data_IF_887522035213
#
_entry.id   IF_887522035213
#
_cell.length_a   1.000
_cell.length_b   1.000
_cell.length_c   1.000
_cell.angle_alpha   90.00
_cell.angle_beta   90.00
_cell.angle_gamma   90.00
#
_symmetry.space_group_name_H-M   'P 1'
#
loop_
_entity.id
_entity.type
_entity.pdbx_description
1 polymer ?
#
# COMPACT_ATOMS: atom_id res chain seq x y z
N UNK A 1 23.78 5.45 46.40
CA UNK A 1 23.63 5.65 45.20
C UNK A 1 23.39 4.97 44.23
N UNK A 2 22.13 4.73 43.66
CA UNK A 2 21.74 3.53 43.06
C UNK A 2 21.01 4.50 41.87
N UNK A 3 21.75 4.70 40.93
CA UNK A 3 21.28 5.09 39.44
C UNK A 3 20.38 4.57 38.67
N UNK A 4 19.04 4.24 38.25
CA UNK A 4 17.91 3.97 38.16
C UNK A 4 18.53 4.27 36.73
N UNK A 5 18.93 3.07 35.84
CA UNK A 5 19.16 3.49 34.47
C UNK A 5 17.55 2.69 33.34
N UNK A 6 17.10 4.25 33.13
CA UNK A 6 15.96 4.53 32.21
C UNK A 6 16.29 4.11 30.91
N UNK A 7 16.09 2.74 30.58
CA UNK A 7 16.10 2.34 29.08
C UNK A 7 14.72 2.58 28.30
N UNK A 8 14.96 3.70 27.47
CA UNK A 8 14.06 4.07 26.69
C UNK A 8 13.79 2.99 25.74
N UNK A 9 12.36 2.60 25.67
CA UNK A 9 12.39 1.56 24.21
C UNK A 9 12.06 2.30 23.18
N UNK A 10 12.70 2.78 22.24
CA UNK A 10 12.30 3.40 21.02
C UNK A 10 11.53 2.34 20.29
N UNK A 11 10.26 2.76 20.36
CA UNK A 11 9.38 2.19 19.60
C UNK A 11 9.67 2.65 17.55
N UNK A 12 10.03 1.57 17.10
CA UNK A 12 10.47 1.92 15.66
C UNK A 12 8.87 2.13 14.89
N UNK A 13 8.53 3.12 15.07
CA UNK A 13 7.45 3.80 14.11
C UNK A 13 7.95 3.47 12.38
N UNK A 14 6.67 2.87 11.54
CA UNK A 14 6.88 2.60 10.60
C UNK A 14 6.76 3.36 9.74
N UNK A 15 7.80 3.40 9.18
CA UNK A 15 8.40 4.74 8.39
C UNK A 15 8.02 4.81 6.99
N UNK A 16 7.18 6.33 6.57
CA UNK A 16 6.47 6.01 5.50
C UNK A 16 7.41 5.71 4.60
N UNK A 17 6.77 4.84 3.18
CA UNK A 17 7.49 4.68 2.33
C UNK A 17 8.11 5.52 1.37
N UNK A 18 9.51 5.05 0.72
CA UNK A 18 9.67 6.10 0.19
C UNK A 18 9.55 6.37 -1.26
N UNK A 19 9.37 7.54 -1.79
CA UNK A 19 8.90 7.40 -3.28
C UNK A 19 10.15 6.98 -4.30
N UNK A 20 10.07 6.48 -4.53
CA UNK A 20 10.91 5.58 -5.89
C UNK A 20 10.55 6.47 -7.38
N UNK A 21 10.73 7.18 -7.62
CA UNK A 21 10.55 8.34 -8.71
C UNK A 21 11.53 8.22 -9.85
N UNK A 22 12.41 6.90 -9.59
CA UNK A 22 13.08 6.78 -10.95
C UNK A 22 12.73 5.51 -11.73
N UNK A 23 11.58 4.87 -11.25
CA UNK A 23 11.03 3.94 -12.27
C UNK A 23 9.14 3.89 -11.75
N UNK A 24 8.71 3.91 -12.58
CA UNK A 24 6.93 4.16 -12.62
C UNK A 24 6.51 5.13 -12.00
N UNK A 25 5.09 5.07 -11.99
CA UNK A 25 4.07 6.00 -11.51
C UNK A 25 3.73 6.06 -10.11
N UNK A 26 3.10 7.06 -9.48
CA UNK A 26 2.66 7.03 -8.08
C UNK A 26 1.55 7.55 -8.20
N UNK A 27 0.49 6.80 -7.73
CA UNK A 27 -1.17 7.41 -8.00
C UNK A 27 -1.68 7.09 -6.59
N UNK A 28 -2.83 7.90 -6.21
CA UNK A 28 -3.84 7.80 -5.36
C UNK A 28 -4.98 7.06 -6.10
N UNK A 29 -5.61 6.09 -5.58
CA UNK A 29 -6.67 5.31 -6.22
C UNK A 29 -7.52 5.28 -5.24
N UNK A 30 -9.06 4.74 -5.88
CA UNK A 30 -10.02 4.50 -4.71
C UNK A 30 -10.31 3.16 -5.21
N UNK A 31 -10.09 2.18 -4.70
CA UNK A 31 -10.70 0.74 -4.94
C UNK A 31 -12.38 0.88 -5.22
N UNK A 32 -13.17 0.05 -6.13
CA UNK A 32 -14.17 -0.03 -6.35
C UNK A 32 -14.86 -1.44 -6.03
N UNK A 33 -13.90 -2.13 -6.46
CA UNK A 33 -13.69 -3.77 -6.74
C UNK A 33 -12.65 -4.27 -6.21
N UNK A 34 -12.65 -5.15 -5.52
CA UNK A 34 -11.47 -6.41 -4.81
C UNK A 34 -12.37 -7.63 -5.46
N UNK A 35 -11.16 -8.63 -5.63
CA UNK A 35 -11.67 -9.82 -6.63
C UNK A 35 -10.50 -10.56 -6.06
N UNK A 36 -10.86 -11.74 -5.43
CA UNK A 36 -9.96 -13.07 -5.40
C UNK A 36 -10.07 -14.22 -5.94
N UNK A 37 -8.97 -14.37 -7.55
CA UNK A 37 -9.33 -15.08 -8.08
C UNK A 37 -9.01 -16.48 -7.80
N UNK A 38 -9.66 -17.84 -7.62
CA UNK A 38 -9.59 -18.94 -7.32
C UNK A 38 -7.89 -19.66 -8.31
N UNK A 39 -7.63 -18.98 -9.40
CA UNK A 39 -6.57 -19.24 -10.06
C UNK A 39 -5.56 -18.57 -9.99
N UNK A 40 -5.22 -17.27 -8.48
CA UNK A 40 -4.29 -16.99 -8.10
C UNK A 40 -4.11 -16.51 -7.04
N UNK A 41 -4.19 -17.73 -6.20
CA UNK A 41 -3.66 -17.85 -4.44
C UNK A 41 -2.76 -16.48 -4.24
N UNK A 42 -2.62 -16.02 -3.63
CA UNK A 42 -2.05 -14.97 -2.80
C UNK A 42 -2.10 -12.95 -3.67
N UNK A 43 -3.12 -13.52 -4.39
CA UNK A 43 -2.93 -12.36 -5.36
C UNK A 43 -4.52 -11.80 -5.56
N UNK A 44 -4.90 -10.66 -5.43
CA UNK A 44 -6.18 -9.96 -5.30
C UNK A 44 -6.12 -8.91 -6.45
N UNK A 45 -7.20 -8.51 -7.53
CA UNK A 45 -7.48 -8.25 -8.40
C UNK A 45 -8.17 -6.52 -7.84
N UNK A 46 -7.94 -5.72 -8.10
CA UNK A 46 -8.63 -4.62 -7.59
C UNK A 46 -8.75 -3.73 -8.49
N UNK A 47 -10.02 -3.37 -8.78
CA UNK A 47 -10.50 -2.33 -9.95
C UNK A 47 -10.78 -1.15 -9.48
N UNK A 48 -10.15 0.10 -9.87
CA UNK A 48 -10.29 1.18 -8.89
C UNK A 48 -10.29 2.56 -10.18
N UNK A 49 -10.47 3.60 -9.34
CA UNK A 49 -10.42 5.31 -10.11
C UNK A 49 -9.26 5.70 -9.93
N UNK A 50 -8.48 6.28 -10.90
CA UNK A 50 -7.13 7.47 -10.26
C UNK A 50 -8.16 8.60 -9.73
N UNK A 51 -7.65 8.65 -8.10
CA UNK A 51 -7.93 10.34 -7.87
C UNK A 51 -6.81 11.06 -7.84
N UNK A 52 -5.68 11.19 -7.67
CA UNK A 52 -4.85 11.76 -8.14
C UNK A 52 -3.31 10.89 -8.82
N UNK A 53 -2.52 11.73 -8.99
CA UNK A 53 -1.36 11.34 -9.77
C UNK A 53 -0.45 12.32 -8.45
N UNK A 54 0.45 12.02 -8.03
CA UNK A 54 1.58 12.14 -7.21
C UNK A 54 2.97 12.15 -8.17
N UNK A 55 2.90 11.28 -9.11
CA UNK A 55 4.15 11.39 -9.63
C UNK A 55 4.17 10.51 -11.15
N UNK A 56 4.52 10.70 -12.37
CA UNK A 56 4.29 10.11 -13.84
C UNK A 56 3.35 10.77 -14.21
N UNK A 57 3.75 10.60 -15.84
CA UNK A 57 2.54 10.97 -16.59
C UNK A 57 1.70 10.03 -17.35
N UNK A 58 1.78 8.62 -17.00
CA UNK A 58 1.20 7.41 -17.81
C UNK A 58 -0.27 7.57 -17.58
N UNK A 59 -0.36 7.89 -16.11
CA UNK A 59 -1.97 8.51 -15.82
C UNK A 59 -2.93 9.38 -15.60
N UNK A 60 -3.82 9.44 -15.42
CA UNK A 60 -4.55 10.74 -15.38
C UNK A 60 -5.78 10.35 -13.98
N UNK A 61 -6.06 11.66 -14.06
CA UNK A 61 -7.21 11.88 -12.86
C UNK A 61 -8.71 11.14 -13.50
N UNK A 62 -9.29 10.40 -12.33
CA UNK A 62 -10.87 9.39 -13.02
C UNK A 62 -10.63 8.40 -14.16
N UNK A 63 -9.33 8.46 -14.68
CA UNK A 63 -9.38 7.46 -15.13
C UNK A 63 -9.15 6.61 -14.40
N UNK A 64 -9.72 4.62 -15.02
CA UNK A 64 -10.16 3.71 -14.29
C UNK A 64 -8.85 2.67 -14.55
N UNK A 65 -8.22 1.98 -13.52
CA UNK A 65 -6.88 0.84 -13.34
C UNK A 65 -7.54 -0.76 -12.89
N UNK A 66 -6.84 -1.11 -13.22
CA UNK A 66 -6.98 -2.80 -12.83
C UNK A 66 -5.70 -3.40 -12.53
N UNK A 67 -5.36 -3.81 -10.79
CA UNK A 67 -4.58 -3.73 -10.31
C UNK A 67 -4.38 -5.23 -9.86
N UNK A 68 -3.32 -5.51 -10.08
CA UNK A 68 -2.93 -7.22 -9.22
C UNK A 68 -2.22 -6.91 -7.70
N UNK A 69 -2.55 -7.50 -6.67
CA UNK A 69 -1.61 -7.22 -5.48
C UNK A 69 -2.12 -7.84 -4.63
N UNK A 70 -0.66 -8.24 -3.84
CA UNK A 70 -0.61 -9.45 -3.26
C UNK A 70 -1.78 -9.26 -1.32
N UNK A 71 -2.54 -10.16 -1.55
CA UNK A 71 -3.03 -10.20 -0.36
C UNK A 71 -3.22 -11.55 0.18
N UNK A 72 -3.87 -11.41 1.96
CA UNK A 72 -4.11 -12.66 2.04
C UNK A 72 -5.45 -13.16 1.83
N UNK A 73 -5.89 -14.73 1.70
CA UNK A 73 -7.08 -15.05 1.45
C UNK A 73 -7.13 -16.71 2.30
N UNK A 74 -7.65 -16.45 3.05
CA UNK A 74 -8.19 -17.93 3.69
C UNK A 74 -7.48 -18.48 4.26
N UNK A 75 -6.23 -18.21 4.50
CA UNK A 75 -5.38 -18.80 5.69
C UNK A 75 -3.77 -19.34 4.85
N UNK A 76 -3.86 -18.98 3.37
CA UNK A 76 -2.75 -18.63 2.98
C UNK A 76 -1.81 -17.71 3.30
N UNK A 77 -0.73 -17.90 3.64
CA UNK A 77 0.88 -16.93 3.61
C UNK A 77 0.94 -16.39 2.32
N UNK A 78 0.78 -15.12 2.19
CA UNK A 78 1.54 -14.33 0.99
C UNK A 78 2.78 -14.80 1.00
N UNK A 79 3.47 -15.04 -0.25
CA UNK A 79 4.80 -15.33 -0.38
C UNK A 79 5.75 -14.36 -0.71
N UNK A 80 5.16 -12.88 -0.65
CA UNK A 80 6.02 -11.64 -0.53
C UNK A 80 5.37 -10.62 0.27
N UNK A 81 5.74 -10.23 1.82
CA UNK A 81 6.01 -8.87 2.47
C UNK A 81 5.91 -8.30 2.23
N UNK A 82 5.31 -6.64 2.12
CA UNK A 82 5.88 -5.54 1.50
C UNK A 82 6.36 -5.06 2.91
N UNK A 83 8.17 -4.59 2.06
CA UNK A 83 8.88 -4.09 3.22
C UNK A 83 8.56 -4.83 4.87
N UNK A 84 8.78 -5.76 5.17
CA UNK A 84 8.24 -6.09 6.40
C UNK A 84 6.55 -5.97 7.00
N UNK A 85 5.92 -5.36 6.28
CA UNK A 85 4.27 -5.47 6.22
C UNK A 85 3.25 -6.74 5.71
N UNK A 86 2.75 -7.52 6.44
CA UNK A 86 2.12 -8.23 6.27
C UNK A 86 0.98 -7.96 4.88
N UNK A 87 0.92 -8.41 3.58
CA UNK A 87 0.10 -8.26 2.95
C UNK A 87 -1.30 -8.01 3.61
N UNK A 88 -1.86 -7.34 3.29
CA UNK A 88 -3.59 -7.13 3.09
C UNK A 88 -4.59 -8.08 3.08
N UNK A 89 -5.41 -8.47 4.44
CA UNK A 89 -6.42 -8.93 4.11
C UNK A 89 -7.35 -8.79 2.85
N UNK A 90 -8.39 -9.42 2.13
CA UNK A 90 -9.22 -9.07 1.08
C UNK A 90 -10.06 -8.50 2.05
N UNK A 91 -10.18 -8.82 3.08
CA UNK A 91 -11.41 -7.50 4.33
C UNK A 91 -11.29 -6.40 4.45
N UNK A 92 -9.36 -5.97 3.99
CA UNK A 92 -8.97 -4.86 4.85
C UNK A 92 -8.69 -4.10 3.03
N UNK A 93 -8.93 -4.76 2.12
CA UNK A 93 -8.96 -3.93 0.73
C UNK A 93 -9.85 -3.97 0.27
N UNK A 94 -11.00 -4.36 0.86
CA UNK A 94 -12.70 -4.33 0.46
C UNK A 94 -13.11 -3.31 1.98
N UNK A 95 -12.43 -2.55 3.11
CA UNK A 95 -13.23 -2.07 3.63
C UNK A 95 -12.19 -0.41 3.02
N UNK A 96 -10.90 -0.46 2.92
CA UNK A 96 -9.63 0.78 2.56
C UNK A 96 -9.92 1.43 1.35
N UNK A 97 -10.71 1.66 1.24
CA UNK A 97 -10.95 2.42 -0.28
C UNK A 97 -10.20 3.40 -0.89
N UNK A 98 -9.31 3.95 -0.73
CA UNK A 98 -8.03 4.45 -1.05
C UNK A 98 -7.02 3.90 -0.44
N UNK A 99 -6.18 4.18 -1.71
CA UNK A 99 -4.83 3.64 -1.47
C UNK A 99 -3.50 4.76 -1.95
N UNK A 100 -2.32 4.58 -1.62
CA UNK A 100 -1.14 5.11 -2.68
C UNK A 100 -1.04 3.76 -3.32
N UNK A 101 -0.21 3.82 -4.64
CA UNK A 101 0.01 2.94 -5.54
C UNK A 101 0.94 3.36 -6.20
N UNK A 102 2.19 2.08 -6.60
CA UNK A 102 3.37 2.34 -7.36
C UNK A 102 3.34 1.61 -8.67
N UNK A 103 3.13 2.09 -10.02
CA UNK A 103 2.55 1.09 -10.62
C UNK A 103 4.10 1.46 -12.12
N UNK A 104 4.12 0.42 -13.26
CA UNK A 104 4.85 0.25 -14.42
C UNK A 104 3.46 1.33 -15.28
N UNK A 105 4.27 1.86 -16.47
CA UNK A 105 3.40 2.39 -17.44
C UNK A 105 2.01 1.19 -18.43
N UNK A 106 2.24 0.03 -17.99
CA UNK A 106 1.51 -1.03 -17.98
C UNK A 106 0.11 -1.63 -17.30
N UNK A 107 0.26 -0.25 -15.82
CA UNK A 107 -0.17 -0.32 -14.53
C UNK A 107 -0.21 -1.69 -13.59
N UNK A 108 0.95 -1.83 -13.95
CA UNK A 108 0.97 -3.50 -12.94
C UNK A 108 1.59 -2.68 -11.62
N UNK A 109 1.08 -3.19 -10.45
CA UNK A 109 1.91 -3.08 -9.19
C UNK A 109 3.17 -3.29 -9.06
N UNK A 110 4.33 -2.68 -8.56
CA UNK A 110 5.41 -2.22 -8.42
C UNK A 110 5.79 -3.02 -6.93
N UNK A 111 6.34 -3.72 -6.64
CA UNK A 111 6.80 -4.46 -5.67
C UNK A 111 6.57 -3.53 -4.09
N UNK A 112 6.63 -2.60 -4.25
CA UNK A 112 6.77 -1.66 -3.06
C UNK A 112 5.10 -0.83 -3.65
N UNK A 113 4.10 -1.50 -4.57
CA UNK A 113 2.89 0.02 -5.11
C UNK A 113 1.79 -0.39 -4.51
N UNK A 114 0.88 -1.06 -2.89
CA UNK A 114 -0.03 -0.63 -2.58
C UNK A 114 0.13 0.03 -1.40
N UNK A 115 0.12 0.68 -0.73
CA UNK A 115 0.12 1.57 0.75
C UNK A 115 -1.26 1.95 1.08
N UNK A 116 -2.20 1.27 2.12
CA UNK A 116 -3.43 1.91 3.00
C UNK A 116 -3.10 3.60 2.77
N UNK A 117 -3.62 4.24 2.69
CA UNK A 117 -3.53 6.05 2.51
C UNK A 117 -2.97 6.42 4.18
N UNK A 118 -3.48 5.85 5.14
CA UNK A 118 -3.43 5.78 6.76
C UNK A 118 -2.28 5.14 7.11
N UNK A 119 -1.83 4.39 6.21
CA UNK A 119 -0.34 3.87 6.41
C UNK A 119 1.14 4.88 5.39
N UNK A 120 0.12 5.50 4.57
CA UNK A 120 1.47 5.83 3.62
C UNK A 120 1.82 7.63 3.96
N UNK A 121 0.68 7.89 4.87
CA UNK A 121 0.87 9.48 5.39
C UNK A 121 1.52 9.06 7.17
N UNK A 122 2.13 9.87 7.01
CA UNK A 122 2.36 10.28 9.22
C UNK A 122 1.74 10.73 9.46
N UNK A 123 0.52 10.89 9.70
CA UNK A 123 -0.65 12.02 10.96
C UNK A 123 0.78 13.37 10.96
N UNK A 124 0.43 14.35 10.71
CA UNK A 124 1.56 15.04 11.15
C UNK A 124 1.69 15.38 12.65
N UNK A 125 3.02 15.57 13.16
CA UNK A 125 3.03 15.74 14.40
C UNK A 125 1.65 16.86 14.65
N UNK A 126 0.63 16.00 15.43
CA UNK A 126 0.21 17.12 16.82
C UNK A 126 0.70 18.37 16.97
N UNK A 127 0.95 19.36 16.41
CA UNK A 127 1.45 20.67 17.01
C UNK A 127 1.23 21.04 18.26
N UNK A 128 1.96 20.62 19.11
CA UNK A 128 1.77 21.24 20.50
C UNK A 128 2.33 22.44 20.70
#
# INVERSE_FOLDING_TARGET
MLAAILAAVLAALPQPPTLDTRQGDWIIVTADRVVAPENMPGECFVQAKVDQVVHGENFRVGQRVALVVPCRQGGLEPTVAILGQAPPTIQTLRTQKRALVHLDAGGRVLRNGYYALSQAIPLAPALS
#
